data_IF_551974284740
#
_entry.id   IF_551974284740
#
_cell.length_a   1.000
_cell.length_b   1.000
_cell.length_c   1.000
_cell.angle_alpha   90.00
_cell.angle_beta   90.00
_cell.angle_gamma   90.00
#
_symmetry.space_group_name_H-M   'P 1'
#
loop_
_entity.id
_entity.type
_entity.pdbx_description
1 polymer ?
#
# COMPACT_ATOMS: atom_id res chain seq x y z
N UNK A 1 -23.68 -65.56 -51.91
CA UNK A 1 -22.01 -65.14 -52.48
C UNK A 1 -22.01 -63.51 -52.02
N UNK A 2 -21.47 -62.78 -50.98
CA UNK A 2 -20.16 -63.66 -50.46
C UNK A 2 -19.70 -62.34 -49.50
N UNK A 3 -19.49 -62.63 -47.74
CA UNK A 3 -18.08 -61.83 -46.92
C UNK A 3 -17.93 -60.45 -47.60
N UNK A 4 -17.90 -59.85 -46.69
CA UNK A 4 -16.71 -59.28 -45.30
C UNK A 4 -17.40 -58.06 -44.64
N UNK A 5 -17.32 -58.35 -43.29
CA UNK A 5 -16.25 -58.24 -42.18
C UNK A 5 -15.85 -56.86 -42.15
N UNK A 6 -15.34 -56.54 -40.96
CA UNK A 6 -14.83 -55.34 -40.16
C UNK A 6 -15.06 -53.85 -40.37
N UNK A 7 -15.23 -52.97 -39.29
CA UNK A 7 -14.88 -53.09 -38.32
C UNK A 7 -15.32 -52.09 -37.16
N UNK A 8 -15.30 -52.47 -35.74
CA UNK A 8 -15.98 -51.68 -34.84
C UNK A 8 -14.28 -50.46 -34.85
N UNK A 9 -14.80 -49.03 -34.70
CA UNK A 9 -13.63 -48.11 -34.42
C UNK A 9 -13.76 -47.53 -33.25
N UNK A 10 -14.02 -48.33 -31.79
CA UNK A 10 -13.29 -47.63 -30.76
C UNK A 10 -13.39 -46.14 -30.31
N UNK A 11 -13.97 -46.00 -29.99
CA UNK A 11 -14.33 -44.81 -28.64
C UNK A 11 -12.64 -44.43 -28.02
N UNK A 12 -11.81 -43.89 -28.61
CA UNK A 12 -10.88 -43.46 -27.85
C UNK A 12 -10.69 -42.04 -26.85
N UNK A 13 -11.03 -42.75 -25.48
CA UNK A 13 -11.16 -41.55 -24.94
C UNK A 13 -9.79 -41.45 -24.07
N UNK A 14 -9.07 -40.20 -24.69
CA UNK A 14 -7.74 -39.89 -24.47
C UNK A 14 -7.44 -39.93 -23.03
N UNK A 15 -6.67 -40.43 -22.69
CA UNK A 15 -5.72 -40.80 -20.83
C UNK A 15 -5.45 -39.80 -21.09
N UNK A 16 -5.86 -39.21 -20.27
CA UNK A 16 -5.27 -38.23 -19.54
C UNK A 16 -3.98 -37.97 -18.84
N UNK A 17 -2.89 -37.67 -18.96
CA UNK A 17 -2.03 -38.28 -18.35
C UNK A 17 -1.37 -37.29 -17.15
N UNK A 18 -1.63 -38.14 -15.97
CA UNK A 18 -1.41 -37.75 -14.72
C UNK A 18 0.16 -37.49 -14.74
N UNK A 19 1.04 -36.53 -15.25
CA UNK A 19 1.83 -36.16 -14.42
C UNK A 19 2.22 -35.84 -13.25
N UNK A 20 1.77 -36.98 -12.11
CA UNK A 20 2.48 -37.07 -11.05
C UNK A 20 3.79 -36.45 -10.84
N UNK A 21 4.28 -34.82 -10.49
CA UNK A 21 5.63 -34.55 -10.63
C UNK A 21 5.20 -34.14 -9.02
N UNK A 22 6.18 -35.25 -7.59
CA UNK A 22 6.17 -34.56 -6.72
C UNK A 22 7.58 -33.94 -7.03
N UNK A 23 7.45 -32.83 -6.75
CA UNK A 23 8.68 -31.73 -6.99
C UNK A 23 8.67 -31.07 -5.97
N UNK A 24 9.47 -31.41 -4.61
CA UNK A 24 9.66 -30.47 -3.78
C UNK A 24 10.60 -28.83 -4.58
N UNK A 25 10.91 -28.85 -5.50
CA UNK A 25 11.41 -28.19 -6.17
C UNK A 25 10.59 -26.21 -5.85
N UNK A 26 9.54 -25.78 -6.15
CA UNK A 26 8.94 -24.59 -5.81
C UNK A 26 8.83 -23.71 -4.65
N UNK A 27 9.36 -24.29 -3.97
CA UNK A 27 9.27 -23.82 -2.50
C UNK A 27 10.96 -23.10 -1.94
N UNK A 28 11.84 -23.80 -2.46
CA UNK A 28 13.07 -23.37 -2.61
C UNK A 28 13.17 -22.30 -3.02
N UNK A 29 12.80 -22.30 -4.40
CA UNK A 29 12.85 -20.91 -5.04
C UNK A 29 12.25 -20.17 -4.77
N UNK A 30 11.23 -19.86 -4.09
CA UNK A 30 10.21 -18.71 -3.14
C UNK A 30 10.84 -18.11 -1.90
N UNK A 31 11.73 -19.25 -1.13
CA UNK A 31 12.47 -18.55 0.02
C UNK A 31 13.88 -17.85 -0.47
N UNK A 32 14.32 -18.35 -1.44
CA UNK A 32 15.35 -17.46 -2.12
C UNK A 32 14.91 -16.00 -2.95
N UNK A 33 13.74 -15.95 -4.08
CA UNK A 33 13.42 -15.18 -3.86
C UNK A 33 12.97 -14.10 -3.25
N UNK A 34 12.38 -14.39 -2.10
CA UNK A 34 11.72 -13.59 -1.06
C UNK A 34 13.24 -12.83 -0.24
N UNK A 35 13.90 -14.01 0.34
CA UNK A 35 15.53 -13.33 0.78
C UNK A 35 16.17 -12.70 -0.01
N UNK A 36 16.34 -12.76 -1.14
CA UNK A 36 16.23 -11.60 -2.20
C UNK A 36 16.08 -10.02 -2.16
N UNK A 37 14.73 -10.33 -1.98
CA UNK A 37 14.07 -9.29 -2.10
C UNK A 37 13.83 -8.35 -0.01
N UNK A 38 14.66 -9.33 0.71
CA UNK A 38 14.65 -8.82 1.82
C UNK A 38 16.62 -7.92 1.69
N UNK A 39 17.40 -8.84 1.01
CA UNK A 39 18.93 -8.60 0.90
C UNK A 39 18.80 -7.08 0.14
N UNK A 40 17.44 -6.82 -0.69
CA UNK A 40 17.38 -5.80 -1.65
C UNK A 40 16.82 -4.22 -0.66
N UNK A 41 15.80 -4.65 0.44
CA UNK A 41 15.74 -3.49 1.36
C UNK A 41 16.65 -3.70 2.16
N UNK A 42 17.51 -4.76 2.88
CA UNK A 42 18.70 -4.44 3.52
C UNK A 42 19.67 -3.20 2.84
N UNK A 43 19.78 -3.58 1.36
CA UNK A 43 21.04 -2.62 0.42
C UNK A 43 20.45 -1.46 0.33
N UNK A 44 19.07 -1.29 0.31
CA UNK A 44 18.45 0.49 0.14
C UNK A 44 18.44 1.25 1.63
N UNK A 45 18.32 0.36 2.80
CA UNK A 45 18.12 1.25 3.86
C UNK A 45 19.94 1.52 3.91
N UNK A 46 20.66 0.38 4.09
CA UNK A 46 22.31 1.42 3.73
C UNK A 46 22.49 2.14 2.78
N UNK A 47 22.02 2.64 1.54
CA UNK A 47 22.19 3.20 0.80
C UNK A 47 21.42 4.69 1.54
N UNK A 48 20.07 4.49 1.73
CA UNK A 48 19.22 5.29 2.55
C UNK A 48 20.00 6.62 3.54
N UNK A 49 20.48 5.75 4.38
CA UNK A 49 21.63 5.89 5.28
C UNK A 49 22.72 6.57 4.62
N UNK A 50 23.85 6.61 4.16
CA UNK A 50 24.62 6.94 3.21
C UNK A 50 24.44 8.52 2.20
N UNK A 51 22.97 8.24 2.01
CA UNK A 51 22.44 9.23 0.68
C UNK A 51 21.84 10.24 1.25
N UNK A 52 21.74 11.31 1.04
CA UNK A 52 20.85 12.73 1.24
C UNK A 52 21.65 13.87 0.60
N UNK A 53 21.15 15.52 1.50
CA UNK A 53 21.69 16.81 0.90
C UNK A 53 23.35 16.17 1.12
N UNK A 54 24.04 15.82 1.78
CA UNK A 54 25.64 15.59 2.54
C UNK A 54 25.77 14.16 2.02
N UNK A 55 25.96 13.83 1.49
CA UNK A 55 26.87 12.56 1.46
C UNK A 55 27.58 11.92 2.51
N UNK A 56 27.26 10.67 2.51
CA UNK A 56 27.95 10.41 3.86
C UNK A 56 29.06 9.11 3.79
N UNK A 57 30.11 8.82 3.72
CA UNK A 57 31.24 7.27 2.59
C UNK A 57 30.63 6.19 3.53
N UNK A 58 30.16 5.31 3.36
CA UNK A 58 29.90 3.77 3.78
C UNK A 58 30.51 3.58 5.16
N UNK A 59 32.02 3.88 5.01
CA UNK A 59 32.89 3.55 6.07
C UNK A 59 32.39 4.36 7.57
N UNK A 60 31.93 5.56 6.97
CA UNK A 60 31.89 6.25 8.31
C UNK A 60 30.10 6.28 8.79
N UNK A 61 29.26 5.45 7.59
CA UNK A 61 27.94 5.20 8.42
C UNK A 61 28.19 3.72 9.20
N UNK A 62 29.04 3.36 8.72
CA UNK A 62 29.09 2.02 9.54
C UNK A 62 29.90 1.98 10.70
N UNK A 63 30.83 3.04 10.89
CA UNK A 63 31.12 3.35 12.21
C UNK A 63 30.72 4.13 12.91
N UNK A 64 29.71 4.88 12.72
CA UNK A 64 28.66 5.74 13.42
C UNK A 64 27.71 4.70 13.95
N UNK A 65 27.23 3.55 13.31
CA UNK A 65 26.24 3.22 13.81
C UNK A 65 26.69 1.73 14.47
N UNK A 66 28.07 1.49 14.72
CA UNK A 66 28.86 0.73 14.99
C UNK A 66 29.32 1.55 17.09
N UNK A 67 29.44 2.36 16.56
CA UNK A 67 29.57 3.25 17.92
C UNK A 67 28.94 4.66 17.53
N UNK A 68 28.05 5.41 18.49
CA UNK A 68 27.30 6.73 18.15
C UNK A 68 28.82 7.63 18.99
N UNK A 69 29.62 8.19 18.19
CA UNK A 69 30.57 9.20 18.93
C UNK A 69 29.93 10.47 19.00
N UNK A 70 28.77 10.82 19.01
CA UNK A 70 27.94 12.63 18.76
C UNK A 70 28.80 13.41 17.54
N UNK A 71 29.38 12.67 16.49
CA UNK A 71 29.79 13.78 15.56
C UNK A 71 28.54 13.70 14.43
N UNK A 72 28.41 15.15 14.06
CA UNK A 72 27.80 15.67 13.15
C UNK A 72 27.20 14.79 12.51
N UNK A 73 27.78 13.11 11.65
CA UNK A 73 27.55 12.32 10.93
C UNK A 73 26.92 11.43 12.17
N UNK A 74 27.14 11.30 12.93
CA UNK A 74 26.16 10.65 14.08
C UNK A 74 24.76 10.79 14.08
N UNK A 75 24.80 12.25 14.78
CA UNK A 75 23.34 13.08 14.35
C UNK A 75 22.52 13.07 13.02
N UNK A 76 22.96 13.20 12.24
CA UNK A 76 22.77 13.17 11.07
C UNK A 76 21.95 11.33 10.47
N UNK A 77 23.11 10.26 10.96
CA UNK A 77 22.62 8.98 10.30
C UNK A 77 21.32 8.75 11.64
N UNK A 78 21.77 8.94 12.97
CA UNK A 78 20.85 8.60 13.81
C UNK A 78 19.61 8.81 14.08
N UNK A 79 19.62 10.23 14.11
CA UNK A 79 18.34 11.72 14.34
C UNK A 79 17.85 11.72 12.83
N UNK A 80 18.14 11.80 11.87
CA UNK A 80 17.59 12.37 10.76
C UNK A 80 17.34 10.94 10.03
N UNK A 81 18.32 10.22 9.20
CA UNK A 81 18.38 9.27 8.35
C UNK A 81 17.73 7.91 9.26
N UNK A 82 17.80 7.26 10.12
CA UNK A 82 17.32 6.26 10.45
C UNK A 82 15.82 6.52 10.67
N UNK A 83 15.32 6.95 11.46
CA UNK A 83 14.04 7.17 11.75
C UNK A 83 13.23 7.27 10.15
N UNK A 84 13.54 8.51 9.21
CA UNK A 84 13.28 8.14 8.20
C UNK A 84 13.23 6.99 7.24
N UNK A 85 14.11 6.52 7.23
CA UNK A 85 14.80 4.71 6.30
C UNK A 85 13.46 4.09 7.03
N UNK A 86 13.40 4.19 8.10
CA UNK A 86 12.79 3.05 9.30
C UNK A 86 11.01 3.42 8.41
N UNK A 87 10.88 4.86 8.69
CA UNK A 87 9.37 5.30 8.21
C UNK A 87 9.05 4.72 7.00
N UNK A 88 10.17 4.81 5.71
CA UNK A 88 9.86 4.41 4.67
C UNK A 88 9.40 2.78 4.61
N UNK A 89 10.24 2.36 5.08
CA UNK A 89 9.86 0.86 4.97
C UNK A 89 8.78 0.53 5.39
N UNK A 90 8.18 1.09 6.85
CA UNK A 90 7.00 0.38 7.27
C UNK A 90 5.89 0.98 6.33
N UNK A 91 5.39 2.54 6.28
CA UNK A 91 4.82 2.89 5.35
C UNK A 91 4.77 2.04 3.97
N UNK A 92 5.99 2.25 3.04
CA UNK A 92 6.09 0.92 1.83
C UNK A 92 4.94 -0.55 2.15
N UNK A 93 5.54 -0.77 2.38
CA UNK A 93 4.81 -1.70 3.57
C UNK A 93 3.07 -1.66 3.72
N UNK A 94 3.02 -0.61 4.71
CA UNK A 94 1.34 -0.98 4.87
C UNK A 94 0.57 -0.34 3.47
N UNK A 95 1.26 0.17 3.08
CA UNK A 95 0.38 0.91 1.90
C UNK A 95 0.63 -0.62 1.09
N UNK A 96 1.38 -1.12 0.65
CA UNK A 96 1.77 -2.09 -0.93
C UNK A 96 0.50 -3.23 0.25
N UNK A 97 0.54 -3.81 1.28
CA UNK A 97 -0.22 -4.67 2.40
C UNK A 97 -2.11 -3.78 2.12
N UNK A 98 -1.94 -3.06 2.20
CA UNK A 98 -3.41 -2.30 1.92
C UNK A 98 -3.96 -2.60 0.74
N UNK A 99 -2.91 -2.31 -0.55
CA UNK A 99 -3.53 -2.00 -1.87
C UNK A 99 -3.97 -3.97 -1.92
N UNK A 100 -2.99 -4.73 -1.55
CA UNK A 100 -3.56 -6.25 -1.42
C UNK A 100 -4.82 -6.93 -1.10
N UNK A 101 -4.88 -6.26 -0.23
CA UNK A 101 -6.18 -6.47 0.80
C UNK A 101 -7.55 -5.21 0.08
N UNK A 102 -7.14 -4.28 0.03
CA UNK A 102 -8.29 -3.64 -1.04
C UNK A 102 -8.62 -4.07 -2.20
N UNK A 103 -7.62 -4.43 -3.31
CA UNK A 103 -7.83 -5.11 -4.14
C UNK A 103 -8.59 -6.79 -4.00
N UNK A 104 -8.36 -7.53 -3.11
CA UNK A 104 -9.23 -8.25 -3.22
C UNK A 104 -10.20 -8.63 -2.76
N UNK A 105 -10.62 -7.10 -1.78
CA UNK A 105 -12.43 -7.33 -1.21
C UNK A 105 -13.11 -6.66 -2.06
N UNK A 106 -12.73 -5.62 -3.02
CA UNK A 106 -13.13 -5.08 -4.22
C UNK A 106 -13.28 -5.84 -5.32
N UNK A 107 -12.34 -6.82 -5.49
CA UNK A 107 -12.43 -7.62 -6.45
C UNK A 107 -11.99 -6.64 -7.76
N UNK A 108 -11.50 -5.51 -7.31
CA UNK A 108 -11.05 -4.52 -8.41
C UNK A 108 -9.33 -4.07 -8.33
N UNK A 109 -8.64 -5.10 -9.41
CA UNK A 109 -7.25 -4.97 -9.72
C UNK A 109 -6.66 -3.37 -9.44
N UNK A 110 -7.49 -2.38 -10.23
CA UNK A 110 -7.13 -1.10 -9.95
C UNK A 110 -7.51 -0.12 -8.83
N UNK A 111 -8.50 -1.12 -7.78
CA UNK A 111 -8.45 -0.70 -6.30
C UNK A 111 -7.59 0.24 -5.55
N UNK A 112 -7.10 1.48 -5.32
CA UNK A 112 -6.46 2.26 -4.50
C UNK A 112 -6.68 2.79 -3.18
N UNK A 113 -6.25 1.99 -1.95
CA UNK A 113 -6.74 2.43 -0.93
C UNK A 113 -7.36 3.36 -0.37
N UNK A 114 -6.47 4.38 -0.64
CA UNK A 114 -6.36 5.79 -0.49
C UNK A 114 -7.56 6.44 -1.26
N UNK A 115 -8.33 5.80 -2.25
CA UNK A 115 -9.16 6.67 -2.51
C UNK A 115 -10.51 6.46 -1.90
N UNK A 116 -11.25 5.78 -0.60
CA UNK A 116 -11.91 5.67 0.36
C UNK A 116 -12.10 6.73 1.33
N UNK A 117 -11.91 7.98 0.95
CA UNK A 117 -11.77 8.87 1.53
C UNK A 117 -10.70 9.28 2.76
N UNK A 118 -10.35 8.16 3.40
CA UNK A 118 -9.14 8.00 3.93
C UNK A 118 -8.15 9.41 4.11
N UNK A 119 -8.02 9.57 2.75
CA UNK A 119 -6.71 10.87 2.23
C UNK A 119 -7.66 12.24 2.82
N UNK A 120 -9.24 12.50 2.64
CA UNK A 120 -9.63 13.64 2.32
C UNK A 120 -9.75 13.70 3.94
N UNK A 121 -10.02 12.64 4.63
CA UNK A 121 -10.87 12.82 6.01
C UNK A 121 -9.63 13.00 6.71
N UNK A 122 -7.98 13.04 6.69
CA UNK A 122 -7.10 13.05 7.26
C UNK A 122 -6.85 14.49 6.68
N UNK A 123 -6.56 14.33 5.59
CA UNK A 123 -6.20 16.13 4.95
C UNK A 123 -7.36 17.00 5.86
N UNK A 124 -8.81 17.01 5.90
CA UNK A 124 -9.52 17.72 6.49
C UNK A 124 -9.22 17.91 8.22
N UNK A 125 -8.91 16.74 8.46
CA UNK A 125 -9.13 16.87 9.96
C UNK A 125 -7.71 17.95 10.15
N UNK A 126 -6.10 17.46 10.05
CA UNK A 126 -5.50 18.47 10.39
C UNK A 126 -5.68 19.76 9.31
N UNK A 127 -6.23 20.40 8.58
CA UNK A 127 -6.67 21.70 8.29
C UNK A 127 -7.53 22.30 9.76
N UNK A 128 -8.51 21.72 10.22
CA UNK A 128 -8.92 21.82 11.24
C UNK A 128 -8.13 21.68 12.52
N UNK A 129 -7.74 20.70 12.86
CA UNK A 129 -6.32 21.31 13.99
C UNK A 129 -6.09 22.26 13.82
N UNK A 130 -5.26 22.59 13.06
CA UNK A 130 -4.22 24.17 12.52
C UNK A 130 -4.92 25.13 12.57
N UNK A 131 -6.92 25.59 11.62
CA UNK A 131 -7.43 26.66 11.91
C UNK A 131 -8.48 26.90 12.89
N UNK A 132 -9.30 25.81 13.31
CA UNK A 132 -9.73 26.02 15.06
C UNK A 132 -9.08 25.38 16.07
N UNK A 133 -8.28 24.87 16.24
CA UNK A 133 -7.19 24.26 17.62
C UNK A 133 -5.98 25.09 17.62
N UNK A 134 -5.35 25.72 16.84
CA UNK A 134 -3.73 26.25 16.66
C UNK A 134 -3.11 25.09 16.90
N UNK A 135 -3.30 23.78 16.30
CA UNK A 135 -2.03 22.99 16.49
C UNK A 135 -0.98 23.30 15.57
N UNK A 136 -0.28 23.65 15.72
CA UNK A 136 0.93 23.70 14.35
C UNK A 136 2.23 22.72 15.05
N UNK A 137 1.96 21.83 15.65
CA UNK A 137 3.22 21.11 16.04
C UNK A 137 2.76 19.61 15.27
N UNK A 138 3.84 18.67 14.71
CA UNK A 138 3.89 18.05 13.79
C UNK A 138 2.78 16.72 14.33
N UNK A 139 3.62 16.49 15.70
CA UNK A 139 2.81 15.02 16.44
C UNK A 139 1.06 15.46 17.11
N UNK A 140 0.63 16.94 16.98
CA UNK A 140 -0.39 17.10 17.00
C UNK A 140 -1.34 16.97 16.26
N UNK A 141 -0.96 17.56 14.74
CA UNK A 141 -1.58 17.13 13.70
C UNK A 141 -2.05 15.98 13.06
N UNK A 142 -0.74 14.74 13.68
CA UNK A 142 -1.00 13.82 13.31
C UNK A 142 -2.19 12.63 14.44
N UNK A 143 -2.48 13.27 14.97
CA UNK A 143 -3.75 12.35 16.09
C UNK A 143 -4.94 12.83 14.98
N UNK A 144 -5.06 14.22 14.94
CA UNK A 144 -6.26 14.65 13.98
C UNK A 144 -6.46 13.73 12.54
N UNK A 145 -5.02 14.12 11.65
CA UNK A 145 -5.28 13.13 10.55
C UNK A 145 -5.58 11.79 10.50
N UNK A 146 -4.89 10.96 11.59
CA UNK A 146 -5.52 9.42 11.76
C UNK A 146 -6.88 9.39 12.26
N UNK A 147 -7.28 9.90 13.58
CA UNK A 147 -8.84 10.52 13.71
C UNK A 147 -9.81 10.99 12.37
N UNK A 148 -9.26 11.49 11.66
CA UNK A 148 -9.81 11.70 10.38
C UNK A 148 -10.28 10.26 9.70
N UNK A 149 -9.12 9.89 9.37
CA UNK A 149 -9.15 8.95 7.91
C UNK A 149 -10.09 8.26 8.61
N UNK A 150 -10.02 7.89 10.16
CA UNK A 150 -10.89 6.90 10.41
C UNK A 150 -12.12 7.12 10.27
N UNK A 151 -12.89 8.07 10.97
CA UNK A 151 -13.47 8.71 10.64
C UNK A 151 -14.56 8.67 9.25
N UNK A 152 -13.40 8.57 8.43
CA UNK A 152 -13.99 9.21 7.09
C UNK A 152 -14.18 7.57 6.47
N UNK A 153 -13.51 6.80 7.05
CA UNK A 153 -13.23 5.74 6.53
C UNK A 153 -14.49 4.79 7.17
N UNK A 154 -15.05 4.92 8.24
CA UNK A 154 -16.34 4.63 9.11
C UNK A 154 -17.66 4.96 8.32
N UNK A 155 -17.90 6.51 7.94
CA UNK A 155 -18.53 7.03 7.62
C UNK A 155 -19.06 6.20 6.14
N UNK A 156 -17.76 6.24 5.12
CA UNK A 156 -17.75 5.41 4.12
C UNK A 156 -18.59 3.83 3.75
N UNK A 157 -18.07 3.25 5.01
CA UNK A 157 -18.35 2.28 5.69
C UNK A 157 -20.45 2.15 5.75
N UNK A 158 -20.60 2.86 6.76
CA UNK A 158 -21.99 3.01 7.61
C UNK A 158 -22.77 3.28 6.20
N UNK A 159 -22.06 4.34 5.15
CA UNK A 159 -23.44 4.76 4.09
C UNK A 159 -23.61 3.51 3.10
N UNK A 160 -22.63 2.17 3.58
CA UNK A 160 -22.73 1.15 2.46
C UNK A 160 -23.41 -0.05 3.05
N UNK A 161 -23.38 -0.06 4.06
CA UNK A 161 -23.05 -1.34 5.26
C UNK A 161 -24.79 -2.02 4.58
N UNK A 162 -25.99 -1.28 4.28
CA UNK A 162 -27.09 -1.76 4.28
C UNK A 162 -27.40 -2.08 2.61
N UNK A 163 -26.56 -2.06 1.81
CA UNK A 163 -27.06 -2.44 0.57
C UNK A 163 -26.85 -3.30 -0.21
N UNK A 164 -27.99 -4.16 -1.16
CA UNK A 164 -28.02 -4.63 -1.88
C UNK A 164 -26.63 -6.00 -2.14
N UNK A 165 -26.83 -7.11 -1.93
CA UNK A 165 -25.17 -7.63 -2.25
C UNK A 165 -24.25 -7.61 -3.27
N UNK A 166 -25.19 -7.23 -4.14
CA UNK A 166 -24.78 -6.76 -5.81
C UNK A 166 -23.68 -5.40 -6.19
N UNK A 167 -24.74 -4.65 -5.09
CA UNK A 167 -23.95 -3.51 -5.74
C UNK A 167 -23.20 -2.50 -4.69
N UNK A 168 -22.74 -3.42 -3.78
CA UNK A 168 -22.06 -2.72 -2.48
C UNK A 168 -20.32 -1.96 -3.20
N UNK A 169 -19.90 -2.52 -4.14
CA UNK A 169 -18.53 -2.28 -4.71
C UNK A 169 -18.67 -0.92 -4.94
N UNK A 170 -19.69 -0.36 -6.13
CA UNK A 170 -20.30 0.54 -6.84
C UNK A 170 -20.08 2.09 -5.80
N UNK A 171 -21.35 1.11 -4.92
CA UNK A 171 -21.45 2.44 -3.84
C UNK A 171 -20.54 3.07 -2.89
N UNK A 172 -19.64 2.01 -2.74
CA UNK A 172 -18.77 2.68 -1.67
C UNK A 172 -17.91 3.06 -2.60
N UNK A 173 -17.62 2.78 -3.84
CA UNK A 173 -16.59 3.79 -4.61
C UNK A 173 -17.35 5.34 -5.12
N UNK A 174 -18.55 5.26 -4.86
CA UNK A 174 -19.47 6.52 -4.90
C UNK A 174 -19.32 7.64 -3.36
N UNK A 175 -19.92 6.71 -2.75
CA UNK A 175 -19.84 7.34 -1.27
C UNK A 175 -18.54 7.70 -1.00
N UNK A 176 -17.15 7.26 -1.32
CA UNK A 176 -15.78 7.66 -1.70
C UNK A 176 -15.57 8.61 -1.54
N UNK A 177 -16.07 8.83 -2.89
CA UNK A 177 -15.79 9.85 -3.87
C UNK A 177 -16.33 11.11 -3.39
N UNK A 178 -17.77 10.96 -3.51
CA UNK A 178 -18.65 11.78 -2.76
C UNK A 178 -18.27 12.34 -1.50
N UNK A 179 -18.14 11.48 -0.17
CA UNK A 179 -17.60 12.73 0.59
C UNK A 179 -15.79 12.71 0.62
N UNK A 180 -14.86 12.50 -0.62
CA UNK A 180 -13.69 12.97 -0.52
C UNK A 180 -13.92 14.41 -1.26
N UNK A 181 -14.83 14.50 -2.30
CA UNK A 181 -15.47 15.69 -3.26
C UNK A 181 -15.38 17.15 -1.24
N UNK A 182 -16.58 16.60 -0.90
CA UNK A 182 -17.03 17.51 0.33
C UNK A 182 -15.81 18.02 1.40
N UNK A 183 -15.46 17.07 2.02
CA UNK A 183 -14.26 17.05 2.50
C UNK A 183 -13.06 17.91 2.09
N UNK A 184 -12.68 17.86 0.96
CA UNK A 184 -11.88 18.44 -0.05
C UNK A 184 -12.37 19.97 -0.56
N UNK A 185 -13.91 20.33 -0.27
CA UNK A 185 -14.39 21.48 -0.91
C UNK A 185 -14.09 22.22 0.32
N UNK A 186 -14.19 21.60 1.96
CA UNK A 186 -14.11 22.25 3.70
C UNK A 186 -12.46 22.79 3.76
N UNK A 187 -11.49 21.57 3.08
CA UNK A 187 -10.47 21.59 3.13
C UNK A 187 -10.17 23.13 2.46
N UNK A 188 -10.24 23.34 1.21
CA UNK A 188 -9.81 24.29 0.02
C UNK A 188 -10.57 25.94 1.02
N UNK A 189 -11.90 25.63 1.40
CA UNK A 189 -12.46 26.69 2.46
C UNK A 189 -11.62 27.45 3.55
N UNK A 190 -11.03 26.26 3.83
CA UNK A 190 -10.37 26.58 5.76
C UNK A 190 -9.30 26.85 5.15
N UNK A 191 -8.18 26.77 4.13
CA UNK A 191 -6.96 26.75 3.83
C UNK A 191 -7.16 28.14 2.91
N UNK A 192 -8.18 28.67 2.29
CA UNK A 192 -8.34 29.90 1.55
C UNK A 192 -8.55 31.63 2.58
N UNK A 193 -8.99 30.93 3.75
CA UNK A 193 -9.25 32.10 4.28
C UNK A 193 -8.04 31.59 5.87
N UNK A 194 -7.34 30.70 6.04
CA UNK A 194 -6.15 30.79 6.67
C UNK A 194 -4.83 30.45 6.58
N UNK A 195 -4.23 31.36 5.79
CA UNK A 195 -2.29 31.35 5.26
C UNK A 195 -1.69 30.34 6.34
N UNK A 196 -1.85 30.21 7.52
CA UNK A 196 -0.86 29.33 7.88
C UNK A 196 -1.35 28.14 7.55
N UNK A 197 -2.47 27.73 7.75
CA UNK A 197 -3.11 26.08 7.85
C UNK A 197 -3.02 26.00 6.25
N UNK A 198 -2.76 26.75 4.97
CA UNK A 198 -2.11 26.68 3.97
C UNK A 198 -0.76 26.37 3.74
N UNK A 199 -0.08 27.09 4.59
CA UNK A 199 1.41 27.14 4.20
C UNK A 199 1.79 25.63 5.53
N UNK A 200 1.02 25.24 6.00
CA UNK A 200 1.31 23.79 6.88
C UNK A 200 0.75 22.93 5.57
N UNK A 201 -0.34 22.64 5.29
CA UNK A 201 -1.41 21.47 4.21
C UNK A 201 -0.62 21.68 3.26
N UNK A 202 0.26 22.02 2.20
CA UNK A 202 0.40 22.57 1.32
C UNK A 202 1.92 21.60 1.06
N UNK A 203 2.68 21.27 2.27
CA UNK A 203 3.78 20.40 2.23
C UNK A 203 3.09 19.10 2.77
N UNK A 204 2.30 18.88 3.77
CA UNK A 204 1.79 17.91 4.19
C UNK A 204 1.08 16.90 2.99
N UNK A 205 0.26 17.59 2.39
CA UNK A 205 -0.89 16.95 0.95
C UNK A 205 0.01 16.13 0.38
N UNK A 206 1.13 16.60 0.17
CA UNK A 206 2.24 16.32 -1.34
C UNK A 206 2.82 14.71 -0.25
N UNK A 207 2.87 14.54 0.30
CA UNK A 207 3.40 13.00 0.85
C UNK A 207 4.79 13.00 1.13
N UNK A 208 5.32 13.47 2.74
CA UNK A 208 6.55 13.77 2.85
C UNK A 208 6.87 13.19 4.26
N UNK A 209 8.25 12.02 3.78
CA UNK A 209 8.87 11.97 5.10
C UNK A 209 10.10 12.57 5.98
N UNK A 210 10.10 14.14 5.07
CA UNK A 210 10.79 15.19 5.54
C UNK A 210 10.48 15.45 7.14
N UNK A 211 11.46 15.57 7.91
CA UNK A 211 11.29 16.42 9.58
C UNK A 211 10.06 15.39 9.94
N UNK A 212 10.21 14.01 9.80
CA UNK A 212 9.30 13.20 10.18
C UNK A 212 9.92 12.14 11.75
N UNK A 213 10.02 12.90 12.93
CA UNK A 213 10.72 12.04 13.78
C UNK A 213 10.58 10.72 14.20
N UNK A 214 11.05 10.25 15.34
CA UNK A 214 10.42 8.88 16.04
C UNK A 214 9.70 8.68 16.41
N UNK A 215 8.71 10.15 16.59
CA UNK A 215 7.65 10.43 16.85
C UNK A 215 6.36 9.78 16.01
N UNK A 216 6.82 10.04 14.68
CA UNK A 216 5.60 9.92 13.82
C UNK A 216 5.44 8.21 13.48
N UNK A 217 6.99 7.48 13.49
CA UNK A 217 7.24 6.37 13.57
C UNK A 217 6.53 5.34 14.87
N UNK A 218 6.84 5.83 15.88
CA UNK A 218 6.11 5.63 17.54
C UNK A 218 4.38 5.30 17.18
N UNK A 219 4.10 6.55 17.08
CA UNK A 219 2.80 6.61 16.67
C UNK A 219 1.80 5.56 15.76
N UNK A 220 2.59 6.08 14.96
CA UNK A 220 2.19 4.62 13.61
C UNK A 220 2.10 3.20 13.73
N UNK A 221 3.47 3.14 14.23
CA UNK A 221 3.78 1.60 14.32
C UNK A 221 2.67 0.39 14.70
N UNK A 222 2.10 0.62 16.20
CA UNK A 222 0.89 -0.31 16.55
C UNK A 222 -0.18 -0.43 16.04
N UNK A 223 -0.35 0.38 14.98
CA UNK A 223 -1.75 0.87 14.05
C UNK A 223 -1.04 0.03 12.87
N UNK A 224 -0.13 0.34 12.34
CA UNK A 224 0.41 -0.50 10.75
C UNK A 224 0.67 -2.19 11.67
N UNK A 225 0.87 -2.54 12.55
CA UNK A 225 1.37 -3.96 13.33
C UNK A 225 0.19 -4.57 12.86
N UNK A 226 -1.13 -4.06 13.55
CA UNK A 226 -2.01 -5.08 13.84
C UNK A 226 -2.85 -4.57 12.36
N UNK A 227 -2.59 -3.46 11.71
CA UNK A 227 -3.76 -4.16 10.31
C UNK A 227 -2.43 -5.19 9.52
N UNK A 228 -1.55 -4.98 9.70
CA UNK A 228 -0.29 -5.53 8.91
C UNK A 228 -0.87 -7.36 9.31
N UNK A 229 -0.83 -7.63 10.36
CA UNK A 229 -1.59 -8.87 11.12
C UNK A 229 -2.74 -9.10 10.65
N UNK A 230 -4.02 -8.37 10.68
CA UNK A 230 -5.09 -8.68 9.89
C UNK A 230 -5.16 -8.90 8.62
N UNK A 231 -4.39 -8.25 7.93
CA UNK A 231 -3.98 -8.43 6.57
C UNK A 231 -3.98 -10.01 6.18
N UNK A 232 -2.53 -10.35 7.14
CA UNK A 232 -1.65 -11.30 6.91
C UNK A 232 -2.89 -12.50 6.67
N UNK A 233 -3.25 -12.52 8.42
CA UNK A 233 -4.47 -13.84 8.42
C UNK A 233 -5.38 -13.82 7.64
N UNK A 234 -5.79 -12.84 6.82
CA UNK A 234 -6.82 -12.80 5.89
C UNK A 234 -6.48 -13.50 4.56
N UNK A 235 -5.22 -13.61 4.21
CA UNK A 235 -4.79 -14.63 3.00
C UNK A 235 -5.74 -15.40 2.38
N UNK A 236 -6.01 -16.67 3.24
CA UNK A 236 -6.87 -17.86 3.04
C UNK A 236 -8.36 -17.54 2.46
N UNK A 237 -8.42 -16.51 2.93
CA UNK A 237 -10.13 -15.98 3.21
C UNK A 237 -10.17 -15.03 2.00
N UNK A 238 -9.23 -14.26 1.18
CA UNK A 238 -9.46 -13.16 0.44
C UNK A 238 -9.27 -14.49 -0.74
N UNK A 239 -8.31 -15.51 -0.67
CA UNK A 239 -8.19 -16.30 -2.19
C UNK A 239 -9.30 -17.14 -2.09
N UNK A 240 -10.54 -17.64 -1.14
CA UNK A 240 -11.94 -17.93 -1.38
C UNK A 240 -12.65 -17.41 -1.98
N UNK A 241 -12.60 -15.70 -1.39
CA UNK A 241 -13.72 -14.47 -1.75
C UNK A 241 -13.20 -14.40 -3.36
N UNK A 242 -12.31 -14.26 -3.81
CA UNK A 242 -11.78 -14.32 -4.99
C UNK A 242 -12.35 -15.23 -6.04
N UNK A 243 -12.87 -16.51 -5.58
CA UNK A 243 -13.81 -17.07 -6.51
C UNK A 243 -15.16 -17.07 -6.38
N UNK A 244 -15.61 -15.31 -5.96
CA UNK A 244 -16.99 -15.40 -5.99
C UNK A 244 -17.67 -15.67 -4.43
N UNK A 245 -18.57 -14.55 -4.06
CA UNK A 245 -19.38 -13.95 -2.83
C UNK A 245 -19.93 -15.55 -2.55
N UNK A 246 -21.09 -16.26 -3.61
CA UNK A 246 -21.59 -17.78 -3.49
C UNK A 246 -21.02 -18.56 -3.01
N UNK A 247 -19.56 -18.74 -4.18
CA UNK A 247 -18.31 -20.14 -3.66
C UNK A 247 -17.37 -19.89 -2.39
N UNK A 248 -17.16 -18.99 -2.11
CA UNK A 248 -16.92 -18.59 -0.83
C UNK A 248 -17.63 -18.70 0.28
N UNK A 249 -18.92 -18.17 0.29
CA UNK A 249 -20.15 -18.67 1.75
C UNK A 249 -20.11 -20.36 1.55
N UNK A 250 -20.10 -20.97 0.50
CA UNK A 250 -20.31 -22.00 0.25
C UNK A 250 -18.84 -23.03 0.90
N UNK A 251 -17.76 -22.13 0.95
CA UNK A 251 -16.35 -23.06 1.44
C UNK A 251 -16.31 -21.87 3.24
N UNK A 252 -17.55 -21.64 3.65
CA UNK A 252 -18.01 -21.60 4.92
C UNK A 252 -17.10 -19.91 5.16
N UNK A 253 -17.47 -19.22 4.52
CA UNK A 253 -16.93 -18.29 4.99
C UNK A 253 -17.66 -17.16 5.01
N UNK A 254 -18.00 -16.14 6.07
CA UNK A 254 -18.43 -15.37 6.24
C UNK A 254 -18.21 -13.97 5.88
N UNK A 255 -18.76 -13.79 4.95
CA UNK A 255 -17.99 -12.68 3.84
C UNK A 255 -18.35 -11.23 4.10
N UNK A 256 -19.10 -11.21 4.87
CA UNK A 256 -19.62 -9.97 5.30
C UNK A 256 -18.55 -9.40 6.62
N UNK A 257 -17.74 -10.37 7.30
CA UNK A 257 -16.79 -10.41 8.29
C UNK A 257 -15.17 -10.46 7.82
N UNK A 258 -15.18 -10.88 6.33
CA UNK A 258 -13.68 -11.03 5.95
C UNK A 258 -13.71 -9.62 5.08
N UNK A 259 -15.02 -9.24 4.15
CA UNK A 259 -14.37 -7.57 3.87
C UNK A 259 -14.65 -6.58 5.45
N UNK A 260 -15.36 -6.71 6.35
CA UNK A 260 -14.97 -5.59 7.43
C UNK A 260 -14.16 -6.03 8.19
N UNK A 261 -13.20 -7.11 8.19
CA UNK A 261 -11.78 -7.72 8.81
C UNK A 261 -10.61 -6.73 7.67
N UNK A 262 -10.90 -6.88 6.44
CA UNK A 262 -10.05 -5.95 5.26
C UNK A 262 -10.28 -4.60 5.46
N UNK A 263 -11.82 -4.28 5.46
CA UNK A 263 -11.83 -2.64 5.75
C UNK A 263 -10.83 -1.65 6.56
N UNK A 264 -11.22 -3.00 7.98
CA UNK A 264 -10.76 -2.35 9.38
C UNK A 264 -9.10 -2.56 9.29
N UNK A 265 -8.24 -3.41 8.26
CA UNK A 265 -6.88 -3.45 8.20
C UNK A 265 -6.65 -2.43 7.06
N UNK A 266 -6.96 -2.00 6.48
CA UNK A 266 -6.96 -1.29 4.95
C UNK A 266 -6.93 0.23 5.75
N UNK A 267 -8.28 0.32 6.66
CA UNK A 267 -8.11 1.79 7.37
C UNK A 267 -7.07 1.91 8.35
N UNK A 268 -6.47 1.00 9.12
CA UNK A 268 -5.23 0.71 9.97
C UNK A 268 -3.93 1.41 8.84
N UNK A 269 -3.68 0.71 8.02
CA UNK A 269 -2.56 0.47 7.47
C UNK A 269 -2.50 1.87 6.56
N UNK A 270 -3.68 2.51 5.98
CA UNK A 270 -3.50 3.57 5.04
C UNK A 270 -3.83 5.02 6.38
N UNK A 271 -4.51 4.91 7.40
CA UNK A 271 -4.78 5.76 8.19
C UNK A 271 -4.01 6.12 8.91
N UNK A 272 -2.82 5.01 9.47
CA UNK A 272 -1.58 5.52 9.98
C UNK A 272 -0.78 5.83 9.37
N UNK A 273 -0.34 5.40 7.81
CA UNK A 273 0.48 5.64 6.60
C UNK A 273 0.49 7.12 6.42
N UNK A 274 -1.31 7.58 6.38
CA UNK A 274 -1.32 9.00 5.50
C UNK A 274 -1.50 10.42 6.79
N UNK A 275 -1.13 9.56 8.03
CA UNK A 275 -1.61 10.38 9.63
C UNK A 275 0.06 11.02 9.43
N UNK A 276 1.28 10.01 9.30
CA UNK A 276 2.32 9.83 9.25
C UNK A 276 3.55 10.52 8.27
N UNK A 277 2.97 10.04 6.90
CA UNK A 277 3.73 10.88 5.78
C UNK A 277 3.00 11.39 5.32
N UNK A 278 1.89 11.85 5.48
CA UNK A 278 0.63 12.43 4.59
C UNK A 278 0.66 11.58 3.41
N UNK A 279 -0.45 12.00 2.38
CA UNK A 279 -0.80 11.10 1.32
C UNK A 279 0.14 10.43 0.29
N UNK A 280 0.29 9.50 0.24
CA UNK A 280 1.40 8.51 -0.70
C UNK A 280 0.64 7.97 -1.43
N UNK A 281 0.00 8.08 -3.14
CA UNK A 281 -0.19 7.18 -3.51
C UNK A 281 0.32 6.20 -4.83
N UNK A 282 -0.05 5.53 -5.35
CA UNK A 282 0.45 4.35 -6.61
C UNK A 282 0.97 3.25 -5.44
N UNK A 283 1.65 2.84 -4.56
CA UNK A 283 2.34 2.21 -3.85
C UNK A 283 1.27 0.90 -3.29
N UNK A 284 0.16 1.33 -3.53
CA UNK A 284 -0.73 0.03 -3.04
C UNK A 284 -1.60 -0.50 -4.53
N UNK A 285 -1.08 0.43 -5.54
CA UNK A 285 -1.34 -0.20 -6.92
C UNK A 285 -0.42 -1.13 -7.80
N UNK A 286 0.87 -0.29 -7.82
CA UNK A 286 2.26 -0.54 -8.26
C UNK A 286 2.47 -1.98 -7.81
N UNK A 287 2.19 -2.06 -6.79
CA UNK A 287 3.56 -3.22 -5.91
C UNK A 287 2.26 -4.67 -6.24
N UNK A 288 1.17 -4.53 -5.52
CA UNK A 288 0.73 -5.52 -6.09
C UNK A 288 0.49 -5.96 -7.76
N UNK A 289 0.25 -4.90 -8.66
CA UNK A 289 0.40 -5.95 -9.66
C UNK A 289 1.57 -6.43 -10.11
N UNK A 290 2.78 -5.80 -9.89
CA UNK A 290 4.12 -6.38 -10.45
C UNK A 290 4.04 -7.59 -9.64
N UNK A 291 3.92 -7.56 -8.60
CA UNK A 291 3.85 -9.35 -7.73
C UNK A 291 2.84 -10.13 -7.95
N UNK A 292 1.49 -10.11 -8.80
CA UNK A 292 1.07 -10.73 -9.39
C UNK A 292 1.67 -11.59 -10.63
N UNK A 293 2.41 -10.30 -11.44
CA UNK A 293 3.05 -11.05 -13.01
C UNK A 293 4.10 -11.88 -12.38
N UNK A 294 5.25 -11.71 -11.24
CA UNK A 294 6.36 -12.37 -11.01
C UNK A 294 5.26 -13.99 -10.19
N UNK A 295 4.47 -13.57 -8.94
CA UNK A 295 4.22 -14.71 -8.34
C UNK A 295 3.18 -16.02 -8.63
N UNK A 296 1.91 -14.78 -9.50
CA UNK A 296 0.64 -14.94 -9.25
C UNK A 296 -0.49 -14.86 -8.89
N UNK A 297 -1.59 -15.08 -9.18
CA UNK A 297 -2.66 -14.41 -7.99
C UNK A 297 -3.02 -15.19 -6.88
N UNK A 298 -2.09 -16.02 -6.13
CA UNK A 298 -2.24 -16.44 -4.97
C UNK A 298 -1.83 -15.47 -4.13
N UNK A 299 -3.54 -14.94 -3.19
CA UNK A 299 -2.97 -13.70 -2.19
C UNK A 299 -2.59 -14.00 -1.15
N UNK A 300 -2.54 -14.85 -0.07
CA UNK A 300 -1.37 -15.66 0.84
C UNK A 300 0.21 -14.61 0.16
N UNK A 301 0.52 -15.13 -0.85
CA UNK A 301 1.94 -15.17 -1.39
C UNK A 301 2.15 -13.36 -1.57
N UNK A 302 1.06 -12.70 -2.23
CA UNK A 302 1.18 -11.20 -2.83
C UNK A 302 0.92 -10.77 -0.92
N UNK A 303 0.57 -10.82 -0.50
CA UNK A 303 0.65 -10.33 1.34
C UNK A 303 1.68 -10.06 1.74
N UNK A 304 2.35 -11.28 1.75
CA UNK A 304 3.92 -11.47 2.39
C UNK A 304 4.88 -10.97 1.35
N UNK A 305 4.74 -10.73 0.25
CA UNK A 305 6.08 -10.40 -0.61
C UNK A 305 5.41 -8.79 -0.97
N UNK A 306 4.26 -8.32 -0.46
CA UNK A 306 4.06 -6.85 -0.68
C UNK A 306 4.46 -5.84 0.64
N UNK A 307 4.87 -6.69 1.22
CA UNK A 307 5.75 -6.03 2.76
C UNK A 307 7.12 -5.72 2.21
N UNK A 308 8.35 -7.00 1.44
CA UNK A 308 9.60 -6.32 0.97
C UNK A 308 8.95 -5.03 -0.32
N UNK A 309 8.71 -5.43 -1.32
CA UNK A 309 7.86 -4.57 -2.74
C UNK A 309 7.30 -3.55 -2.28
N UNK A 310 6.42 -3.28 -0.86
CA UNK A 310 6.02 -1.75 -0.67
C UNK A 310 7.21 -1.11 0.04
N UNK A 311 8.29 -1.65 0.81
CA UNK A 311 9.45 -0.89 1.21
C UNK A 311 10.37 -0.44 0.29
N UNK A 312 10.85 -1.19 -1.05
CA UNK A 312 11.61 -1.18 -1.91
C UNK A 312 10.88 -0.05 -2.61
N UNK A 313 9.88 -0.08 -2.98
CA UNK A 313 9.42 0.89 -3.38
C UNK A 313 9.70 2.16 -3.12
N UNK A 314 8.84 2.42 -1.52
CA UNK A 314 9.24 3.50 -1.46
C UNK A 314 10.34 4.43 -0.80
N UNK A 315 11.64 3.32 -0.30
CA UNK A 315 13.07 3.92 -0.27
C UNK A 315 13.42 4.15 -1.73
N UNK A 316 13.40 3.00 -2.77
CA UNK A 316 13.82 3.69 -3.99
C UNK A 316 13.31 5.06 -4.72
N UNK A 317 11.87 5.79 -3.83
CA UNK A 317 11.02 6.60 -4.34
C UNK A 317 11.87 8.22 -3.46
N UNK A 318 11.76 7.35 -1.97
CA UNK A 318 12.82 7.97 -1.01
C UNK A 318 14.39 8.84 -1.20
N UNK A 319 14.85 7.89 -1.94
CA UNK A 319 16.32 7.71 -2.06
C UNK A 319 16.32 9.06 -3.18
N UNK A 320 15.48 8.71 -4.10
CA UNK A 320 15.44 9.17 -5.82
C UNK A 320 15.10 10.66 -5.69
N UNK A 321 14.22 11.19 -4.56
CA UNK A 321 13.77 12.24 -4.17
C UNK A 321 15.27 13.26 -3.67
N UNK A 322 15.69 12.64 -2.52
CA UNK A 322 17.15 13.12 -2.20
C UNK A 322 18.01 13.29 -3.01
N UNK A 323 18.09 12.94 -4.26
CA UNK A 323 19.07 13.07 -4.90
C UNK A 323 19.04 13.60 -6.80
N UNK A 324 17.61 13.86 -6.93
CA UNK A 324 17.35 14.42 -7.82
C UNK A 324 17.33 15.96 -7.89
N UNK A 325 16.95 16.92 -6.17
CA UNK A 325 16.52 18.22 -6.05
C UNK A 325 17.55 18.80 -5.80
N UNK A 326 18.90 18.20 -5.30
CA UNK A 326 19.35 19.17 -4.04
C UNK A 326 19.82 20.33 -4.87
N UNK A 327 20.11 21.52 -3.99
CA UNK A 327 20.03 21.07 -2.28
C UNK A 327 18.94 21.14 -1.75
N UNK A 328 17.80 21.02 -2.35
CA UNK A 328 16.14 20.90 -1.98
C UNK A 328 16.18 19.22 -1.63
N UNK A 329 14.73 18.77 -1.32
CA UNK A 329 14.48 17.63 -1.78
C UNK A 329 13.20 17.40 -2.66
N UNK A 330 12.92 16.50 -3.42
CA UNK A 330 11.56 16.17 -3.57
C UNK A 330 10.78 15.28 -3.01
N UNK A 331 9.62 16.02 -2.72
CA UNK A 331 8.88 14.89 -1.86
C UNK A 331 8.57 13.40 -2.25
N UNK A 332 8.12 12.58 -1.20
CA UNK A 332 7.98 10.90 -1.83
C UNK A 332 7.16 10.70 -2.71
N UNK A 333 6.13 11.92 -2.25
CA UNK A 333 4.83 11.53 -2.72
C UNK A 333 4.59 11.68 -4.20
N UNK A 334 5.50 12.98 -4.17
CA UNK A 334 5.20 13.24 -6.08
C UNK A 334 6.16 12.27 -7.24
N UNK A 335 7.29 11.72 -6.61
CA UNK A 335 8.11 10.55 -6.74
C UNK A 335 7.65 9.41 -7.15
N UNK A 336 6.84 8.35 -6.21
CA UNK A 336 5.78 7.83 -6.18
C UNK A 336 4.77 8.07 -7.89
N UNK A 337 4.19 9.26 -7.67
CA UNK A 337 3.43 9.39 -8.66
C UNK A 337 3.80 9.63 -10.15
N UNK A 338 5.01 10.26 -10.15
CA UNK A 338 5.77 9.92 -11.72
C UNK A 338 6.26 8.12 -11.89
N UNK A 339 6.08 7.85 -10.90
CA UNK A 339 6.20 6.35 -11.11
C UNK A 339 5.37 5.21 -11.15
N UNK A 340 4.18 5.43 -10.73
CA UNK A 340 2.60 4.71 -10.52
C UNK A 340 2.15 5.36 -11.85
N UNK A 341 2.02 6.65 -12.18
CA UNK A 341 1.09 6.84 -13.23
C UNK A 341 1.03 6.69 -14.74
N UNK A 342 2.60 6.39 -14.88
CA UNK A 342 2.91 5.21 -16.82
C UNK A 342 2.23 3.95 -16.29
N UNK A 343 2.71 3.53 -15.13
CA UNK A 343 2.08 2.02 -14.62
C UNK A 343 0.29 2.19 -14.87
N UNK A 344 -0.04 2.57 -13.95
CA UNK A 344 -1.38 2.98 -13.98
C UNK A 344 -1.85 2.75 -15.82
N UNK A 345 -1.46 4.00 -16.51
CA UNK A 345 -2.03 4.18 -18.04
C UNK A 345 -1.45 3.01 -18.86
N UNK A 346 -0.50 2.29 -18.66
CA UNK A 346 0.03 0.83 -19.26
C UNK A 346 -1.33 0.09 -19.04
N UNK A 347 -1.47 -0.14 -17.77
CA UNK A 347 -2.55 -1.40 -16.95
C UNK A 347 -3.87 -0.77 -17.84
N UNK A 348 -4.27 0.28 -17.94
CA UNK A 348 -5.47 0.80 -18.70
C UNK A 348 -5.54 0.53 -20.05
N UNK A 349 -5.03 0.79 -20.61
CA UNK A 349 -4.91 0.36 -22.22
C UNK A 349 -4.19 -1.38 -22.36
N UNK A 350 -3.85 -1.88 -22.19
CA UNK A 350 -3.78 -3.07 -22.29
C UNK A 350 -5.23 -4.27 -22.01
N UNK A 351 -6.33 -3.76 -20.82
CA UNK A 351 -7.30 -4.15 -20.84
C UNK A 351 -8.58 -4.18 -21.74
N UNK A 352 -8.09 -2.79 -22.96
CA UNK A 352 -8.96 -3.07 -23.88
C UNK A 352 -9.00 -3.94 -24.95
N UNK A 353 -7.60 -4.37 -24.99
CA UNK A 353 -7.34 -5.05 -25.95
C UNK A 353 -8.14 -6.46 -26.21
N UNK A 354 -8.59 -6.97 -24.43
CA UNK A 354 -8.95 -8.45 -24.70
C UNK A 354 -10.49 -8.28 -24.61
N UNK A 355 -11.53 -7.30 -24.77
CA UNK A 355 -12.59 -7.18 -25.04
C UNK A 355 -13.26 -6.53 -26.59
N UNK A 356 -12.25 -6.87 -27.52
CA UNK A 356 -11.96 -6.29 -29.06
C UNK A 356 -11.75 -7.15 -30.19
N UNK A 357 -11.69 -8.60 -29.85
CA UNK A 357 -11.28 -9.05 -30.33
C UNK A 357 -12.28 -10.51 -30.43
#
# INVERSE_FOLDING_TARGET
>A
MDHISGSEDSDAVPRRSRRRGGGRGPALGRAVVFALCLGVVFLLVLVSLGVGARTIPPTTVWRVLAHDDGSAEAIIVWRLRMPRTVLAVAIGSALALAGVVMQAITRNPLAEPGIVGINSGASFAVVIAIAAFGVTSVSGYLWFAFTGAVLAALLVHSLTAGSARGHHHTRLVLAGAALSASLGAGTGILTMFDSKAFDSYRFWVVGSLENRGSEALTAALPFIAVGALIALALGPSLNALALGDETGAALGLRVPWVRAAGFLSVMLLCGASTAAAGPVSFVGLVVPHVLRLLLGPDLRRLLVFSLPGGAILLLLSDITGRVVARPGEMEVGIVTAFVGAPVLLWLVTRRREVTAA
#
